data_IF_184235664535
#
_entry.id   IF_184235664535
#
_cell.length_a   1.000
_cell.length_b   1.000
_cell.length_c   1.000
_cell.angle_alpha   90.00
_cell.angle_beta   90.00
_cell.angle_gamma   90.00
#
_symmetry.space_group_name_H-M   'P 1'
#
loop_
_entity.id
_entity.type
_entity.pdbx_description
1 polymer ?
#
# COMPACT_ATOMS: atom_id res chain seq x y z
N UNK A 1 -27.85 32.32 -13.84
CA UNK A 1 -28.44 31.05 -14.01
C UNK A 1 -29.20 31.01 -15.42
N UNK A 2 -28.73 31.29 -16.33
CA UNK A 2 -28.23 29.93 -17.27
C UNK A 2 -26.95 30.59 -18.38
N UNK A 3 -26.00 29.36 -18.87
CA UNK A 3 -25.45 29.63 -19.74
C UNK A 3 -23.87 29.96 -19.34
N UNK A 4 -23.58 29.27 -18.19
CA UNK A 4 -22.20 28.36 -18.18
C UNK A 4 -21.65 27.59 -18.23
N UNK A 5 -22.81 26.72 -18.75
CA UNK A 5 -22.95 25.37 -18.70
C UNK A 5 -22.53 24.97 -20.47
N UNK A 6 -22.41 25.78 -21.15
CA UNK A 6 -21.76 25.30 -22.32
C UNK A 6 -20.06 25.23 -23.38
N UNK A 7 -19.64 26.47 -22.19
CA UNK A 7 -17.98 26.56 -22.31
C UNK A 7 -16.96 25.20 -21.72
N UNK A 8 -17.49 24.69 -20.86
CA UNK A 8 -16.65 23.60 -20.09
C UNK A 8 -17.12 22.35 -20.71
N UNK A 9 -17.62 22.13 -21.45
CA UNK A 9 -18.09 21.15 -22.40
C UNK A 9 -17.33 21.44 -23.69
N UNK A 10 -16.82 22.33 -24.22
CA UNK A 10 -15.87 21.94 -25.30
C UNK A 10 -14.72 21.94 -24.91
N UNK A 11 -13.92 22.25 -24.08
CA UNK A 11 -12.58 21.85 -22.96
C UNK A 11 -12.71 20.90 -22.98
N UNK A 12 -13.48 19.86 -22.41
CA UNK A 12 -13.03 18.86 -22.19
C UNK A 12 -13.13 17.83 -24.03
N UNK A 13 -13.84 18.37 -24.91
CA UNK A 13 -14.25 17.59 -26.03
C UNK A 13 -13.06 17.91 -26.82
N UNK A 14 -12.53 18.64 -26.94
CA UNK A 14 -10.45 19.25 -27.72
C UNK A 14 -9.73 18.50 -27.15
N UNK A 15 -9.40 18.18 -25.43
CA UNK A 15 -8.02 17.84 -24.77
C UNK A 15 -8.69 16.01 -24.59
N UNK A 16 -9.42 15.80 -24.98
CA UNK A 16 -10.20 14.09 -24.78
C UNK A 16 -9.81 13.68 -25.90
N UNK A 17 -9.75 14.67 -27.75
CA UNK A 17 -9.54 14.27 -28.92
C UNK A 17 -7.63 14.27 -29.13
N UNK A 18 -7.20 14.96 -28.71
CA UNK A 18 -5.99 15.25 -28.85
C UNK A 18 -5.03 13.94 -27.78
N UNK A 19 -5.75 13.64 -26.41
CA UNK A 19 -5.53 12.37 -25.28
C UNK A 19 -5.59 11.00 -26.95
N UNK A 20 -6.75 10.62 -27.61
CA UNK A 20 -6.94 9.31 -27.85
C UNK A 20 -6.37 9.65 -29.18
N UNK A 21 -5.68 10.58 -29.98
CA UNK A 21 -4.71 10.58 -30.98
C UNK A 21 -3.27 9.99 -30.11
N UNK A 22 -2.73 10.48 -29.29
CA UNK A 22 -1.48 10.22 -28.68
C UNK A 22 -0.99 8.77 -28.13
N UNK A 23 -2.21 7.93 -28.37
CA UNK A 23 -2.05 6.27 -27.66
C UNK A 23 -1.82 6.76 -26.20
N UNK A 24 -2.29 7.37 -25.60
CA UNK A 24 -1.99 7.44 -23.97
C UNK A 24 -3.02 6.11 -23.37
N UNK A 25 -2.26 5.39 -22.57
CA UNK A 25 -2.98 4.57 -22.01
C UNK A 25 -3.32 5.10 -20.74
N UNK A 26 -4.55 5.32 -20.38
CA UNK A 26 -4.90 5.83 -18.86
C UNK A 26 -4.51 4.43 -17.67
N UNK A 27 -4.02 4.42 -17.35
CA UNK A 27 -3.39 3.78 -16.34
C UNK A 27 -4.00 4.05 -14.76
N UNK A 28 -5.22 3.22 -14.80
CA UNK A 28 -5.42 2.84 -13.35
C UNK A 28 -4.70 2.84 -12.46
N UNK A 29 -3.90 3.97 -11.77
CA UNK A 29 -2.84 3.63 -11.04
C UNK A 29 -3.36 3.20 -9.51
N UNK A 30 -2.93 2.04 -9.70
CA UNK A 30 -3.31 1.10 -8.49
C UNK A 30 -2.11 2.16 -7.15
N UNK A 31 -3.19 1.57 -6.05
CA UNK A 31 -2.40 2.60 -4.83
C UNK A 31 -1.14 1.26 -4.00
N UNK A 32 0.01 2.75 -4.36
CA UNK A 32 1.25 2.05 -4.12
C UNK A 32 2.17 3.10 -3.66
N UNK A 33 2.83 2.57 -2.69
CA UNK A 33 3.98 3.78 -1.99
C UNK A 33 5.22 3.37 -2.70
N UNK A 34 5.54 4.22 -3.43
CA UNK A 34 6.58 4.09 -4.23
C UNK A 34 7.67 4.76 -3.11
N UNK A 35 8.83 4.82 -3.37
CA UNK A 35 10.03 5.47 -2.68
C UNK A 35 9.82 7.37 -2.56
N UNK A 36 9.33 7.76 -3.54
CA UNK A 36 9.00 9.41 -3.66
C UNK A 36 7.82 9.25 -2.37
N UNK A 37 6.82 8.92 -2.44
CA UNK A 37 5.69 8.66 -1.75
C UNK A 37 6.32 8.31 -0.50
N UNK A 38 6.72 7.17 0.15
CA UNK A 38 7.71 7.31 1.40
C UNK A 38 8.46 8.08 1.64
N UNK A 39 9.20 8.76 1.06
CA UNK A 39 10.14 10.25 1.60
C UNK A 39 9.49 11.44 1.96
N UNK A 40 8.42 11.81 0.68
CA UNK A 40 7.63 12.66 1.34
C UNK A 40 6.89 12.64 2.36
N UNK A 41 6.28 11.31 2.83
CA UNK A 41 5.32 10.95 4.00
C UNK A 41 6.33 11.58 5.25
N UNK A 42 7.49 10.39 5.32
CA UNK A 42 9.22 10.87 6.09
C UNK A 42 9.21 12.53 6.41
N UNK A 43 9.25 12.86 5.34
CA UNK A 43 9.73 14.62 5.32
C UNK A 43 8.89 15.75 6.16
N UNK A 44 7.66 15.21 5.53
CA UNK A 44 6.45 16.68 6.55
C UNK A 44 6.30 15.90 7.82
N UNK A 45 6.42 14.26 8.38
CA UNK A 45 6.54 14.22 9.92
C UNK A 45 7.84 14.53 10.36
N UNK A 46 8.69 15.43 9.71
CA UNK A 46 9.91 15.61 10.20
C UNK A 46 9.92 16.66 10.46
N UNK A 47 9.11 17.72 9.06
CA UNK A 47 9.16 19.05 9.18
C UNK A 47 8.31 19.83 10.10
N UNK A 48 7.32 18.60 10.74
CA UNK A 48 6.15 18.69 11.54
C UNK A 48 6.94 18.62 13.21
N UNK A 49 7.74 17.96 13.02
CA UNK A 49 8.04 17.47 14.52
C UNK A 49 8.88 18.93 15.14
N UNK A 50 10.06 19.50 13.70
CA UNK A 50 10.72 20.45 13.94
C UNK A 50 9.86 21.43 14.16
N UNK A 51 9.00 21.83 14.26
CA UNK A 51 7.90 22.80 15.13
C UNK A 51 7.59 22.64 15.83
N UNK A 52 8.06 21.39 16.55
CA UNK A 52 7.86 21.59 18.20
C UNK A 52 8.86 21.20 19.02
N UNK A 53 9.82 21.65 18.31
CA UNK A 53 10.90 21.88 19.36
C UNK A 53 11.12 23.29 19.77
N UNK A 54 11.51 23.36 21.12
CA UNK A 54 11.16 24.58 21.47
C UNK A 54 12.70 24.88 22.48
N UNK A 55 13.50 25.96 21.58
CA UNK A 55 14.75 25.96 22.27
C UNK A 55 14.80 26.72 23.66
N UNK A 56 16.00 26.30 24.65
CA UNK A 56 16.33 26.58 25.66
C UNK A 56 16.37 28.42 25.71
N UNK A 57 15.54 28.49 27.02
CA UNK A 57 15.24 29.43 27.30
C UNK A 57 16.05 29.77 28.87
N UNK A 58 15.96 31.17 29.28
CA UNK A 58 16.64 31.40 30.09
C UNK A 58 16.67 30.90 31.88
N UNK A 59 15.38 30.35 31.93
CA UNK A 59 14.70 30.02 32.80
C UNK A 59 13.70 28.81 33.01
N UNK A 60 14.05 27.93 31.53
CA UNK A 60 13.74 26.64 31.38
C UNK A 60 14.72 26.06 30.74
N UNK A 61 14.65 24.73 30.95
CA UNK A 61 14.92 23.58 29.63
C UNK A 61 13.63 23.66 28.57
N UNK A 62 14.24 23.44 27.22
CA UNK A 62 13.59 23.64 25.84
C UNK A 62 13.21 21.68 26.01
N UNK A 63 12.58 21.79 25.00
CA UNK A 63 12.61 20.47 24.50
C UNK A 63 13.75 20.49 22.75
N UNK A 64 14.60 18.76 22.84
CA UNK A 64 15.18 18.46 21.49
C UNK A 64 14.32 18.13 20.83
N UNK A 65 14.87 17.42 19.57
CA UNK A 65 13.95 16.66 18.72
C UNK A 65 14.02 15.47 19.33
N UNK A 66 15.16 14.61 19.89
CA UNK A 66 14.88 13.31 20.80
C UNK A 66 13.82 13.58 21.83
N UNK A 67 13.58 14.43 22.70
CA UNK A 67 12.59 14.80 23.46
C UNK A 67 11.59 14.17 22.95
N UNK A 68 11.12 15.22 21.67
CA UNK A 68 10.15 14.97 21.17
C UNK A 68 9.58 13.89 20.65
N UNK A 69 10.39 13.28 19.94
CA UNK A 69 10.25 11.94 19.62
C UNK A 69 10.24 10.89 20.72
N UNK A 70 10.66 10.48 22.07
CA UNK A 70 10.39 10.48 23.11
C UNK A 70 9.14 10.01 23.81
N UNK A 71 8.65 11.34 23.71
CA UNK A 71 7.27 11.52 23.85
C UNK A 71 6.29 11.20 23.70
N UNK A 72 6.52 11.31 21.85
CA UNK A 72 5.44 10.77 21.09
C UNK A 72 5.01 9.06 21.01
N UNK A 73 7.05 8.86 21.13
CA UNK A 73 7.05 7.17 20.89
C UNK A 73 6.34 6.92 22.18
N UNK A 74 6.14 6.91 23.64
CA UNK A 74 5.55 6.70 24.89
C UNK A 74 4.23 6.74 25.03
N UNK A 75 3.55 7.72 23.93
CA UNK A 75 1.88 8.17 24.16
C UNK A 75 1.35 7.33 23.39
N UNK A 76 1.73 6.65 22.30
CA UNK A 76 1.41 6.06 21.45
C UNK A 76 1.87 4.46 21.57
N UNK A 77 2.97 3.96 22.11
CA UNK A 77 3.04 2.89 22.42
C UNK A 77 2.12 1.98 23.25
N UNK A 78 1.43 1.03 23.46
CA UNK A 78 0.90 0.11 24.29
C UNK A 78 1.67 -0.12 25.64
N UNK A 79 2.81 -0.38 25.90
CA UNK A 79 3.24 -0.54 26.95
C UNK A 79 4.37 -1.64 26.35
N UNK A 80 4.48 -2.02 25.27
CA UNK A 80 5.45 -3.37 24.65
C UNK A 80 6.64 -2.83 24.80
N UNK A 81 7.30 -1.10 24.60
CA UNK A 81 8.24 -0.01 24.22
C UNK A 81 8.92 -0.60 22.96
N UNK A 82 7.33 -0.84 21.61
CA UNK A 82 7.63 -1.00 20.62
C UNK A 82 6.78 -0.30 19.89
N UNK A 83 6.76 0.06 18.37
CA UNK A 83 5.70 0.88 17.53
C UNK A 83 5.61 0.09 16.84
N UNK A 84 4.15 -1.14 16.49
CA UNK A 84 3.70 -1.54 15.37
C UNK A 84 3.14 -0.69 14.15
N UNK A 85 2.62 -1.17 13.13
CA UNK A 85 2.31 -0.68 12.25
C UNK A 85 1.35 0.58 12.01
N UNK A 86 0.44 -0.18 13.63
CA UNK A 86 -1.16 0.88 13.78
C UNK A 86 -0.46 1.65 14.54
N UNK A 87 0.39 1.61 15.38
CA UNK A 87 0.94 1.99 16.49
C UNK A 87 1.56 3.68 15.70
N UNK A 88 2.00 3.21 15.09
CA UNK A 88 3.21 4.06 13.98
C UNK A 88 1.90 5.30 13.29
N UNK A 89 1.37 4.53 12.23
CA UNK A 89 0.28 4.72 11.46
C UNK A 89 -0.58 6.15 12.31
N UNK A 90 -0.96 5.39 13.96
CA UNK A 90 -1.71 6.65 14.85
C UNK A 90 -1.03 8.01 15.11
N UNK A 91 0.40 7.73 15.18
CA UNK A 91 1.49 8.76 15.23
C UNK A 91 1.49 9.46 13.81
N UNK A 92 1.72 9.03 13.10
CA UNK A 92 1.71 9.83 11.56
C UNK A 92 0.33 10.76 11.38
N UNK A 93 -0.81 9.95 11.78
CA UNK A 93 -1.86 10.94 12.12
C UNK A 93 -2.00 11.66 12.59
N UNK A 94 -1.57 11.98 13.68
CA UNK A 94 -1.41 12.66 14.92
C UNK A 94 -1.92 13.78 14.47
N UNK A 95 -1.09 14.99 13.15
CA UNK A 95 -1.33 15.83 12.44
C UNK A 95 -1.23 15.68 11.27
N UNK A 96 -2.83 15.42 11.14
CA UNK A 96 -2.88 15.09 9.78
C UNK A 96 -3.17 16.20 8.63
N UNK A 97 -3.33 17.47 8.62
CA UNK A 97 -3.31 18.79 8.36
C UNK A 97 -1.67 19.27 7.80
N UNK A 98 -0.63 18.38 8.80
CA UNK A 98 0.86 18.71 8.48
C UNK A 98 1.12 17.92 7.56
N UNK A 99 0.77 16.36 7.34
CA UNK A 99 1.35 15.41 6.96
C UNK A 99 0.52 14.77 6.03
N UNK A 100 -0.55 15.78 4.72
CA UNK A 100 -1.10 15.59 3.84
C UNK A 100 -0.54 15.19 2.84
N UNK A 101 -0.56 13.89 2.24
CA UNK A 101 -0.51 13.07 1.28
C UNK A 101 -1.38 13.68 0.21
N UNK A 102 -1.19 14.26 -1.21
CA UNK A 102 -2.33 14.38 -2.16
C UNK A 102 -1.74 13.94 -3.70
N UNK A 103 -1.20 12.45 -3.18
CA UNK A 103 -0.81 11.85 -4.58
C UNK A 103 -2.01 11.54 -5.57
N UNK A 104 -2.90 11.26 -4.90
CA UNK A 104 -4.12 10.65 -5.42
C UNK A 104 -5.47 11.95 -5.26
N UNK A 105 -6.90 11.96 -6.32
CA UNK A 105 -7.54 12.63 -6.22
C UNK A 105 -9.06 12.49 -5.12
N UNK A 106 -9.02 10.78 -4.91
CA UNK A 106 -9.80 10.23 -3.92
C UNK A 106 -8.69 10.41 -2.65
N UNK A 107 -9.43 10.39 -1.08
CA UNK A 107 -9.23 10.84 0.05
C UNK A 107 -8.91 9.23 0.16
N UNK A 108 -9.70 8.41 0.17
CA UNK A 108 -9.23 7.13 0.34
C UNK A 108 -8.16 6.00 0.14
N UNK A 109 -8.12 6.70 -1.40
CA UNK A 109 -6.54 6.44 -2.02
C UNK A 109 -5.54 6.58 -1.13
N UNK A 110 -5.54 8.26 -0.59
CA UNK A 110 -4.27 8.93 -0.19
C UNK A 110 -4.45 8.28 1.76
N UNK A 111 -5.42 7.78 2.10
CA UNK A 111 -5.43 6.89 3.47
C UNK A 111 -4.59 5.82 3.04
N UNK A 112 -5.29 4.77 2.61
CA UNK A 112 -4.43 3.52 1.93
C UNK A 112 -2.77 3.75 1.52
N UNK A 113 -2.54 4.80 0.82
CA UNK A 113 -0.92 4.85 0.37
C UNK A 113 -0.49 5.53 1.67
N UNK A 114 -0.82 6.49 2.69
CA UNK A 114 -0.49 6.68 3.97
C UNK A 114 -0.14 5.68 4.69
N UNK A 115 -0.82 4.49 4.73
CA UNK A 115 -0.84 3.21 5.27
C UNK A 115 0.37 2.56 4.95
N UNK A 116 0.44 2.23 3.33
CA UNK A 116 1.60 1.50 2.80
C UNK A 116 2.37 2.23 3.37
N UNK A 117 2.85 3.87 3.15
CA UNK A 117 3.82 4.22 3.03
C UNK A 117 4.75 3.92 4.65
N UNK A 118 3.19 3.75 6.32
CA UNK A 118 3.93 3.41 7.26
C UNK A 118 4.66 2.27 6.99
N UNK A 119 4.27 1.07 6.41
CA UNK A 119 4.41 -0.06 6.57
C UNK A 119 6.20 -0.54 5.79
N UNK A 120 6.08 0.73 4.87
CA UNK A 120 7.50 0.47 4.05
C UNK A 120 8.55 1.52 5.16
N UNK A 121 7.97 2.27 5.96
CA UNK A 121 9.22 3.03 6.75
C UNK A 121 9.65 1.65 8.00
N UNK A 122 8.57 0.97 8.42
CA UNK A 122 9.19 0.12 9.24
C UNK A 122 10.00 -0.36 8.66
N UNK A 123 9.72 -1.47 7.38
CA UNK A 123 10.71 -2.22 7.39
C UNK A 123 12.40 -1.80 6.69
N UNK A 124 11.70 -0.76 6.71
CA UNK A 124 13.26 0.18 5.67
C UNK A 124 14.38 0.58 7.34
N UNK A 125 13.74 0.77 8.42
CA UNK A 125 14.59 0.95 9.68
C UNK A 125 14.18 -0.05 10.81
N UNK A 126 13.47 -1.04 10.91
CA UNK A 126 13.92 -1.83 11.46
C UNK A 126 15.08 -2.93 11.49
N UNK A 127 16.42 -3.42 11.70
CA UNK A 127 17.26 -3.51 12.35
C UNK A 127 17.30 -4.71 12.16
N UNK A 128 16.19 -5.23 13.53
CA UNK A 128 15.98 -7.17 13.80
C UNK A 128 15.13 -7.57 13.26
N UNK A 129 14.67 -7.24 12.23
CA UNK A 129 13.35 -7.61 11.10
C UNK A 129 12.31 -8.23 12.35
N UNK A 130 11.81 -7.61 13.74
CA UNK A 130 10.67 -7.94 14.19
C UNK A 130 9.35 -7.37 14.14
N UNK A 131 9.42 -6.53 12.97
CA UNK A 131 8.07 -5.82 12.41
C UNK A 131 7.64 -4.71 12.93
N UNK A 132 8.32 -4.19 14.12
CA UNK A 132 8.30 -3.26 15.23
C UNK A 132 9.45 -2.04 15.12
N UNK A 133 9.03 -0.99 15.71
CA UNK A 133 10.19 0.30 16.11
C UNK A 133 10.75 0.05 17.58
N UNK A 134 11.71 -0.52 17.61
CA UNK A 134 12.13 -0.20 19.19
C UNK A 134 12.11 1.30 19.03
N UNK A 135 12.70 2.37 20.09
CA UNK A 135 12.77 3.93 19.85
C UNK A 135 14.25 3.82 19.27
N UNK A 136 15.42 3.45 19.36
CA UNK A 136 16.28 3.91 18.51
C UNK A 136 16.18 3.37 16.97
N UNK A 137 15.19 2.23 16.62
CA UNK A 137 14.63 2.40 15.04
C UNK A 137 13.46 3.31 15.09
N UNK A 138 12.53 4.01 15.93
CA UNK A 138 12.12 4.93 15.45
C UNK A 138 12.96 6.45 15.25
N UNK A 139 13.41 6.46 16.09
CA UNK A 139 14.58 7.63 16.35
C UNK A 139 15.74 7.62 14.73
N UNK A 140 16.01 6.54 14.24
CA UNK A 140 16.80 6.85 12.84
C UNK A 140 15.95 6.66 11.80
N UNK A 141 14.75 6.40 11.99
CA UNK A 141 14.00 6.44 10.72
C UNK A 141 13.26 7.78 10.92
N UNK A 142 12.98 8.96 11.62
CA UNK A 142 12.78 10.20 11.58
C UNK A 142 13.93 10.92 12.08
N UNK A 143 14.96 10.59 12.07
CA UNK A 143 16.42 11.24 12.15
C UNK A 143 16.63 12.04 10.76
N UNK A 144 16.62 13.75 11.10
CA UNK A 144 16.78 15.00 10.29
C UNK A 144 17.84 14.43 9.46
N UNK A 145 17.76 14.79 8.25
CA UNK A 145 19.14 15.48 7.39
C UNK A 145 19.46 13.52 7.25
N UNK A 146 18.86 12.58 7.73
CA UNK A 146 19.44 11.37 7.25
C UNK A 146 18.86 10.98 5.54
N UNK A 147 19.20 10.63 4.59
CA UNK A 147 18.48 10.42 3.50
C UNK A 147 18.95 8.22 3.71
N UNK A 148 17.06 8.06 3.63
CA UNK A 148 17.17 6.29 3.46
C UNK A 148 17.68 5.71 2.19
N UNK A 149 18.66 4.80 2.37
CA UNK A 149 19.07 4.07 1.09
C UNK A 149 18.00 3.75 0.62
N UNK A 150 17.89 3.64 -1.20
CA UNK A 150 16.98 3.12 -2.01
C UNK A 150 17.33 1.65 -2.12
N UNK A 151 16.26 0.92 -1.66
CA UNK A 151 15.96 -0.96 -1.79
C UNK A 151 15.54 -0.50 -3.28
N UNK A 152 16.44 -1.32 -4.14
CA UNK A 152 16.01 -2.52 -5.20
C UNK A 152 15.35 -3.36 -4.84
N UNK A 153 14.56 -3.70 -6.30
CA UNK A 153 13.76 -5.27 -6.05
C UNK A 153 14.58 -5.94 -7.02
N UNK A 154 14.28 -7.20 -6.08
CA UNK A 154 15.53 -8.11 -6.96
C UNK A 154 14.60 -8.69 -7.83
N UNK A 155 14.54 -9.73 -8.52
CA UNK A 155 13.88 -10.58 -9.40
C UNK A 155 14.73 -11.51 -10.21
N UNK A 156 14.54 -13.16 -10.33
CA UNK A 156 16.11 -13.68 -10.06
C UNK A 156 17.57 -13.17 -10.39
N UNK A 157 18.44 -12.99 -11.01
CA UNK A 157 20.02 -12.61 -10.95
C UNK A 157 19.68 -11.11 -10.95
N UNK A 158 18.87 -10.13 -11.13
CA UNK A 158 18.78 -9.10 -11.60
C UNK A 158 18.25 -8.11 -10.68
N UNK A 159 18.84 -6.98 -10.74
CA UNK A 159 18.04 -5.92 -9.96
C UNK A 159 17.38 -4.64 -10.20
N UNK A 160 15.92 -4.29 -10.43
CA UNK A 160 15.23 -3.37 -10.59
C UNK A 160 15.11 -2.23 -9.70
N UNK A 161 14.96 -0.60 -10.25
CA UNK A 161 14.09 0.37 -9.57
C UNK A 161 12.85 0.10 -9.05
N UNK A 162 12.65 1.43 -8.23
CA UNK A 162 11.22 1.76 -7.90
C UNK A 162 10.92 2.44 -9.38
N UNK A 163 9.22 1.56 -9.32
CA UNK A 163 8.60 1.49 -10.45
C UNK A 163 8.68 1.48 -11.24
N UNK A 164 9.48 -0.07 -11.49
CA UNK A 164 9.94 -0.91 -12.36
C UNK A 164 8.93 -2.57 -12.56
N UNK A 165 7.77 -2.21 -13.54
CA UNK A 165 7.03 -3.30 -13.88
C UNK A 165 7.09 -4.47 -14.20
N UNK A 166 7.04 -5.70 -13.76
CA UNK A 166 6.76 -7.37 -14.07
C UNK A 166 5.51 -7.93 -14.25
N UNK A 167 5.41 -9.00 -15.14
CA UNK A 167 4.06 -9.75 -14.98
C UNK A 167 4.73 -11.35 -14.74
N UNK A 168 4.22 -11.66 -13.55
CA UNK A 168 4.06 -12.80 -12.73
C UNK A 168 2.37 -13.84 -13.25
N UNK A 169 2.76 -14.56 -14.25
CA UNK A 169 1.52 -14.76 -14.84
C UNK A 169 0.66 -13.72 -15.14
N UNK A 170 -0.69 -13.79 -14.68
CA UNK A 170 -1.90 -12.99 -14.99
C UNK A 170 -1.77 -11.65 -14.42
N UNK A 171 -0.98 -11.58 -12.95
CA UNK A 171 -0.42 -10.55 -12.06
C UNK A 171 0.54 -9.34 -12.40
N UNK A 172 -0.06 -8.74 -12.35
CA UNK A 172 0.62 -7.40 -12.64
C UNK A 172 1.72 -6.61 -12.02
N UNK A 173 3.15 -6.71 -11.13
CA UNK A 173 4.06 -6.34 -10.31
C UNK A 173 4.45 -5.11 -10.12
N UNK A 174 4.63 -4.54 -8.97
CA UNK A 174 5.39 -3.40 -9.34
C UNK A 174 6.45 -3.41 -8.35
N UNK A 175 7.77 -2.72 -8.42
CA UNK A 175 8.73 -2.68 -7.72
C UNK A 175 8.36 -1.18 -6.57
N UNK A 176 8.21 -1.64 -6.01
CA UNK A 176 7.81 -0.17 -4.75
C UNK A 176 8.94 -0.17 -3.51
N UNK A 177 9.58 0.47 -2.78
CA UNK A 177 10.34 0.77 -1.78
C UNK A 177 11.43 -0.88 -1.53
N UNK A 178 11.80 -0.91 -2.83
CA UNK A 178 12.42 -2.32 -2.72
C UNK A 178 11.58 -3.85 -2.71
N UNK A 179 9.77 -3.98 -2.45
CA UNK A 179 9.48 -5.02 -2.68
C UNK A 179 8.78 -5.00 -3.78
N UNK A 180 8.45 -6.41 -4.12
CA UNK A 180 7.47 -6.57 -5.37
C UNK A 180 6.00 -6.56 -5.06
N UNK A 181 5.36 -5.81 -5.31
CA UNK A 181 3.67 -5.42 -4.82
C UNK A 181 3.11 -5.73 -6.52
N UNK A 182 2.05 -7.25 -6.43
CA UNK A 182 1.48 -7.21 -7.14
C UNK A 182 0.22 -7.47 -6.88
N UNK A 183 -0.60 -7.38 -7.74
CA UNK A 183 -1.96 -7.84 -8.13
C UNK A 183 -2.44 -9.08 -7.78
N UNK A 184 -3.37 -9.21 -6.99
CA UNK A 184 -3.80 -10.57 -6.37
C UNK A 184 -5.11 -11.32 -7.13
N UNK A 185 -5.29 -11.68 -8.33
CA UNK A 185 -5.96 -12.21 -9.41
C UNK A 185 -5.64 -13.54 -9.60
N UNK A 186 -6.56 -14.33 -9.32
CA UNK A 186 -6.60 -15.73 -9.68
C UNK A 186 -7.12 -16.02 -11.16
N UNK A 187 -5.47 -16.53 -11.86
CA UNK A 187 -5.16 -17.04 -13.01
C UNK A 187 -5.71 -17.89 -13.35
N UNK A 188 -6.92 -17.75 -14.36
CA UNK A 188 -7.51 -19.63 -14.63
C UNK A 188 -6.21 -19.94 -15.67
N UNK A 189 -5.61 -21.20 -15.60
CA UNK A 189 -5.16 -22.12 -16.51
C UNK A 189 -5.45 -21.92 -18.28
N UNK A 190 -5.23 -21.37 -18.67
CA UNK A 190 -5.52 -21.18 -20.03
C UNK A 190 -6.41 -22.33 -20.05
N UNK A 191 -8.00 -21.93 -20.36
CA UNK A 191 -8.85 -23.29 -21.28
C UNK A 191 -8.25 -23.16 -22.53
N UNK A 192 -8.31 -24.36 -22.85
CA UNK A 192 -7.99 -24.63 -24.21
C UNK A 192 -8.41 -23.87 -25.08
N UNK A 193 -7.63 -23.46 -26.39
CA UNK A 193 -8.34 -22.09 -26.92
C UNK A 193 -10.09 -23.22 -27.36
N UNK A 194 -10.88 -22.61 -27.82
CA UNK A 194 -11.96 -23.32 -28.09
C UNK A 194 -12.57 -21.88 -29.25
N UNK A 195 -11.26 -22.56 -29.96
CA UNK A 195 -11.74 -21.31 -31.20
C UNK A 195 -13.22 -22.36 -31.91
N UNK A 196 -14.64 -21.96 -31.59
CA UNK A 196 -15.10 -21.59 -32.80
C UNK A 196 -16.83 -21.08 -32.47
N UNK A 197 -17.57 -20.46 -32.43
CA UNK A 197 -18.35 -19.67 -31.76
C UNK A 197 -20.01 -21.05 -31.70
N UNK A 198 -20.35 -19.83 -30.59
CA UNK A 198 -21.68 -20.60 -29.81
C UNK A 198 -22.04 -20.24 -28.82
N UNK A 199 -22.91 -19.65 -27.90
CA UNK A 199 -23.45 -20.12 -26.65
C UNK A 199 -23.98 -20.60 -26.40
N UNK A 200 -23.40 -21.72 -25.60
CA UNK A 200 -23.66 -23.24 -25.23
C UNK A 200 -23.77 -22.90 -23.74
N UNK A 201 -24.97 -22.40 -23.30
CA UNK A 201 -25.53 -22.44 -22.57
C UNK A 201 -25.50 -24.12 -21.89
N UNK A 202 -25.25 -24.28 -20.71
CA UNK A 202 -24.65 -25.56 -20.16
C UNK A 202 -26.18 -26.21 -19.21
N UNK A 203 -26.40 -27.32 -20.09
CA UNK A 203 -27.68 -28.15 -19.31
C UNK A 203 -27.63 -28.19 -18.39
N UNK A 204 -29.32 -28.27 -17.39
CA UNK A 204 -29.62 -28.66 -16.02
C UNK A 204 -29.00 -29.87 -15.78
N UNK A 205 -29.24 -30.90 -16.51
CA UNK A 205 -28.45 -32.20 -15.92
C UNK A 205 -26.79 -32.39 -16.25
N UNK A 206 -26.00 -31.41 -16.97
CA UNK A 206 -24.79 -31.52 -16.94
C UNK A 206 -24.45 -30.87 -15.42
N UNK A 207 -25.18 -29.41 -14.97
CA UNK A 207 -25.04 -28.69 -13.75
C UNK A 207 -25.35 -29.83 -12.18
N UNK A 208 -26.64 -30.23 -12.40
CA UNK A 208 -27.06 -31.46 -11.50
C UNK A 208 -25.74 -32.59 -11.40
N UNK A 209 -24.94 -32.86 -12.09
CA UNK A 209 -24.09 -33.66 -12.27
C UNK A 209 -22.85 -33.46 -11.29
N UNK A 210 -22.14 -32.09 -11.66
CA UNK A 210 -21.22 -31.35 -10.93
C UNK A 210 -21.54 -31.15 -9.46
N UNK A 211 -22.73 -30.86 -9.11
CA UNK A 211 -23.45 -30.46 -8.00
C UNK A 211 -22.92 -31.54 -7.20
N UNK A 212 -24.39 -32.92 -7.74
CA UNK A 212 -23.56 -33.92 -7.04
C UNK A 212 -22.48 -34.87 -6.29
N UNK A 213 -21.42 -34.20 -7.91
CA UNK A 213 -19.65 -34.54 -7.52
C UNK A 213 -19.70 -34.00 -6.05
N UNK A 214 -19.67 -32.29 -6.06
CA UNK A 214 -19.08 -31.64 -5.20
C UNK A 214 -19.82 -31.69 -3.89
N UNK A 215 -21.24 -32.37 -3.40
CA UNK A 215 -21.59 -32.83 -2.49
C UNK A 215 -21.06 -33.68 -1.98
N UNK A 216 -20.85 -35.27 -2.85
CA UNK A 216 -19.85 -36.07 -2.65
C UNK A 216 -18.37 -35.87 -2.33
N UNK A 217 -17.66 -34.93 -2.35
CA UNK A 217 -16.40 -34.58 -1.71
C UNK A 217 -16.48 -33.99 -0.52
N UNK A 218 -17.50 -32.78 -0.73
CA UNK A 218 -17.54 -32.69 1.28
C UNK A 218 -18.06 -33.55 2.18
N UNK A 219 -19.00 -34.75 1.80
CA UNK A 219 -19.21 -35.40 2.84
C UNK A 219 -18.13 -36.21 3.33
N UNK A 220 -17.35 -36.81 2.22
CA UNK A 220 -16.31 -37.21 2.57
C UNK A 220 -14.98 -36.58 3.44
N UNK A 221 -15.01 -35.34 3.18
CA UNK A 221 -14.01 -34.01 3.74
C UNK A 221 -14.51 -34.10 5.60
N UNK A 222 -15.89 -33.74 5.54
CA UNK A 222 -17.13 -34.05 6.44
C UNK A 222 -16.74 -35.54 7.65
N UNK A 223 -16.77 -36.54 6.85
CA UNK A 223 -16.30 -38.13 7.74
C UNK A 223 -15.20 -37.78 7.88
N UNK A 224 -13.93 -37.55 7.13
CA UNK A 224 -12.81 -37.25 7.85
C UNK A 224 -12.21 -36.59 9.06
N UNK A 225 -12.89 -35.88 8.90
CA UNK A 225 -13.24 -34.29 9.69
C UNK A 225 -13.40 -34.68 11.56
N UNK A 226 -14.91 -35.72 11.12
CA UNK A 226 -15.56 -36.25 12.22
C UNK A 226 -14.41 -38.05 12.57
N UNK A 227 -13.92 -38.24 11.94
CA UNK A 227 -12.87 -39.24 12.63
C UNK A 227 -11.51 -38.89 13.45
N UNK A 228 -11.02 -38.23 13.11
CA UNK A 228 -10.23 -37.11 13.76
C UNK A 228 -10.34 -36.76 14.99
N UNK A 229 -11.83 -36.41 15.29
CA UNK A 229 -12.16 -36.34 16.66
C UNK A 229 -12.64 -36.71 17.50
N UNK A 230 -12.62 -38.30 17.48
CA UNK A 230 -12.38 -39.23 18.40
C UNK A 230 -10.76 -40.34 18.74
N UNK A 231 -9.88 -39.50 19.06
CA UNK A 231 -8.53 -39.83 19.08
C UNK A 231 -8.03 -39.08 20.85
#
# INVERSE_FOLDING_TARGET
MSDMCCLVSLCFFLNVILFILSGGVCVMSEVVCYVADRNELRRRVIDWLQTEVVPDGWFTKGSNFTDILLKYFKNYDNGDSQLDSAELLKFIQHNETAVQMNSYAEEENNRLLRSLCVDALIELSDENADWKLSFDEFLNCLKPGFNPPEKKCALEDETYEDGAETQVECNRCVCACGNWVCTAMTCDEKTPVIDTDGDQEMTEEEWTRRVAELNKHQETVEKMKASTKEV
#
